data_IF_861424402267
#
_entry.id   IF_861424402267
#
_cell.length_a   1.000
_cell.length_b   1.000
_cell.length_c   1.000
_cell.angle_alpha   90.00
_cell.angle_beta   90.00
_cell.angle_gamma   90.00
#
_symmetry.space_group_name_H-M   'P 1'
#
loop_
_entity.id
_entity.type
_entity.pdbx_description
1 polymer ?
#
# COMPACT_ATOMS: atom_id res chain seq x y z
N UNK A 1 14.91 20.85 -9.35
CA UNK A 1 16.06 19.89 -9.24
C UNK A 1 16.48 18.91 -8.61
N UNK A 2 18.00 19.08 -8.87
CA UNK A 2 18.36 17.52 -8.92
C UNK A 2 18.61 17.24 -7.35
N UNK A 3 18.38 18.72 -6.40
CA UNK A 3 18.33 18.27 -5.07
C UNK A 3 17.23 17.34 -4.21
N UNK A 4 16.67 17.05 -5.22
CA UNK A 4 15.33 16.20 -5.37
C UNK A 4 15.66 15.08 -5.07
N UNK A 5 16.46 14.74 -5.19
CA UNK A 5 17.24 13.19 -4.63
C UNK A 5 17.16 13.54 -3.60
N UNK A 6 17.57 14.58 -2.87
CA UNK A 6 17.68 14.34 -1.62
C UNK A 6 16.59 14.75 -0.92
N UNK A 7 15.73 14.76 -1.12
CA UNK A 7 14.35 14.56 -0.70
C UNK A 7 13.94 13.09 0.23
N UNK A 8 14.66 12.29 -1.35
CA UNK A 8 14.20 10.81 -0.84
C UNK A 8 14.40 10.04 0.91
N UNK A 9 13.52 8.97 0.73
CA UNK A 9 13.80 8.59 2.38
C UNK A 9 14.70 8.08 2.85
N UNK A 10 15.52 7.69 2.14
CA UNK A 10 16.86 7.01 1.88
C UNK A 10 17.93 8.41 2.57
N UNK A 11 17.83 9.30 2.27
CA UNK A 11 18.63 10.39 2.81
C UNK A 11 18.34 10.68 4.30
N UNK A 12 17.10 10.83 4.81
CA UNK A 12 16.22 11.16 5.75
C UNK A 12 16.17 10.28 6.35
N UNK A 13 15.84 9.25 6.20
CA UNK A 13 15.31 7.94 6.97
C UNK A 13 16.05 6.46 6.60
N UNK A 14 17.57 6.31 6.69
CA UNK A 14 17.99 5.40 5.99
C UNK A 14 17.85 3.66 6.06
N UNK A 15 17.09 3.91 7.10
CA UNK A 15 16.82 2.39 7.73
C UNK A 15 14.81 2.12 7.01
N UNK A 16 14.47 2.93 6.27
CA UNK A 16 13.27 2.49 6.01
C UNK A 16 12.86 2.65 4.24
N UNK A 17 11.94 1.64 3.89
CA UNK A 17 12.05 1.27 2.28
C UNK A 17 11.20 2.77 2.08
N UNK A 18 10.23 3.33 2.84
CA UNK A 18 9.70 4.24 2.08
C UNK A 18 10.44 5.20 1.52
N UNK A 19 9.89 5.76 0.37
CA UNK A 19 10.49 6.96 -0.23
C UNK A 19 10.00 8.25 0.26
N UNK A 20 9.26 8.75 0.28
CA UNK A 20 9.33 9.40 1.69
C UNK A 20 7.83 9.44 2.54
N UNK A 21 8.60 10.09 3.75
CA UNK A 21 7.29 9.68 4.83
C UNK A 21 5.67 10.40 4.64
N UNK A 22 4.56 9.87 5.43
CA UNK A 22 3.68 10.01 4.94
C UNK A 22 3.38 11.45 5.43
N UNK A 23 2.51 12.73 4.94
CA UNK A 23 2.52 13.90 5.11
C UNK A 23 0.32 13.61 4.95
N UNK A 24 0.28 14.66 6.12
CA UNK A 24 -1.24 15.11 6.12
C UNK A 24 -1.79 16.05 5.18
N UNK A 25 -2.61 15.65 3.87
CA UNK A 25 -2.84 16.93 3.24
C UNK A 25 -4.30 16.82 3.13
N UNK A 26 -4.93 15.99 3.82
CA UNK A 26 -6.30 16.88 4.74
C UNK A 26 -6.68 16.73 5.60
N UNK A 27 -7.55 16.65 6.95
CA UNK A 27 -7.43 16.24 7.72
C UNK A 27 -7.90 14.95 8.23
N UNK A 28 -6.82 14.22 8.91
CA UNK A 28 -6.61 12.98 9.49
C UNK A 28 -6.41 11.72 8.04
N UNK A 29 -6.17 12.55 6.99
CA UNK A 29 -5.96 11.39 5.36
C UNK A 29 -4.61 12.17 4.77
N UNK A 30 -3.59 10.79 5.07
CA UNK A 30 -2.16 11.17 4.91
C UNK A 30 -2.06 10.34 3.69
N UNK A 31 -0.67 10.60 3.30
CA UNK A 31 0.19 10.09 1.75
C UNK A 31 1.81 9.93 1.80
N UNK A 32 1.70 9.02 1.97
CA UNK A 32 3.26 8.94 1.41
C UNK A 32 3.47 8.45 0.06
N UNK A 33 3.97 9.49 -0.43
CA UNK A 33 4.28 9.83 -1.76
C UNK A 33 5.19 9.08 -2.33
N UNK A 34 5.11 8.41 -3.14
CA UNK A 34 5.87 7.23 -3.96
C UNK A 34 7.12 8.14 -5.43
N UNK A 35 8.04 7.75 -5.73
CA UNK A 35 8.84 8.05 -6.75
C UNK A 35 7.95 8.20 -8.10
N UNK A 36 8.48 9.17 -8.65
CA UNK A 36 7.57 9.47 -10.09
C UNK A 36 8.56 8.90 -11.21
N UNK A 37 8.89 7.29 -11.19
CA UNK A 37 9.68 6.55 -11.80
C UNK A 37 9.27 5.06 -11.73
N UNK A 38 9.44 4.50 -12.55
CA UNK A 38 9.48 2.49 -12.10
C UNK A 38 9.80 2.13 -10.95
N UNK A 39 9.09 0.80 -11.09
CA UNK A 39 10.03 0.57 -9.61
C UNK A 39 11.14 0.22 -9.90
N UNK A 40 12.17 0.00 -8.53
CA UNK A 40 13.93 -0.24 -8.83
C UNK A 40 13.96 -0.70 -7.30
N UNK A 41 15.28 -1.40 -7.13
CA UNK A 41 15.94 -1.46 -6.11
C UNK A 41 16.05 -0.12 -4.97
N UNK A 42 16.40 1.37 -5.90
CA UNK A 42 16.90 2.60 -5.01
C UNK A 42 15.51 2.84 -4.43
N UNK A 43 14.29 2.55 -5.03
CA UNK A 43 12.74 3.19 -4.42
C UNK A 43 12.38 2.04 -3.84
N UNK A 44 12.97 1.14 -3.71
CA UNK A 44 12.37 -0.19 -2.91
C UNK A 44 10.78 -0.52 -3.27
N UNK A 45 10.71 0.10 -5.16
CA UNK A 45 9.07 -0.74 -5.40
C UNK A 45 8.07 0.38 -5.18
N UNK A 46 8.71 1.72 -4.10
CA UNK A 46 7.67 2.60 -3.77
C UNK A 46 7.83 3.76 -4.48
N UNK A 47 6.87 3.64 -5.81
CA UNK A 47 6.35 4.76 -7.14
C UNK A 47 5.05 4.67 -7.02
N UNK A 48 4.09 4.40 -6.44
CA UNK A 48 3.14 4.74 -6.24
C UNK A 48 2.70 5.52 -4.49
N UNK A 49 1.94 5.94 -4.52
CA UNK A 49 1.28 7.23 -3.87
C UNK A 49 0.52 5.61 -2.54
N UNK A 50 1.12 5.92 -1.07
CA UNK A 50 0.33 4.73 -0.17
C UNK A 50 -0.34 5.79 0.77
N UNK A 51 -1.98 5.64 0.93
CA UNK A 51 -2.52 6.54 2.16
C UNK A 51 -3.41 5.83 3.19
N UNK A 52 -3.58 6.68 4.08
CA UNK A 52 -4.45 5.91 5.01
C UNK A 52 -5.08 6.92 5.80
N UNK A 53 -6.40 6.73 6.39
CA UNK A 53 -7.27 7.76 6.81
C UNK A 53 -7.42 6.80 8.76
N UNK A 54 -7.14 8.43 9.53
CA UNK A 54 -7.06 7.79 10.72
C UNK A 54 -8.50 8.44 11.37
N UNK A 55 -9.76 7.34 11.20
CA UNK A 55 -11.25 7.67 11.36
C UNK A 55 -11.30 8.07 12.80
N UNK A 56 -11.09 7.45 13.65
CA UNK A 56 -11.83 8.13 14.94
C UNK A 56 -12.31 6.73 15.85
N UNK A 57 -12.08 5.59 14.55
CA UNK A 57 -12.81 4.51 15.14
C UNK A 57 -11.61 3.57 14.13
N UNK A 58 -10.29 3.82 14.21
CA UNK A 58 -9.73 3.15 13.56
C UNK A 58 -9.43 3.64 12.10
N UNK A 59 -7.59 2.76 11.77
CA UNK A 59 -6.94 3.47 10.30
C UNK A 59 -7.34 2.48 9.05
N UNK A 60 -7.94 3.25 8.26
CA UNK A 60 -8.09 2.23 7.07
C UNK A 60 -6.74 2.54 5.97
N UNK A 61 -6.34 1.83 5.46
CA UNK A 61 -5.20 2.19 4.69
C UNK A 61 -5.58 1.64 3.22
N UNK A 62 -5.02 2.61 2.47
CA UNK A 62 -5.42 2.44 0.67
C UNK A 62 -4.05 1.92 0.28
N UNK A 63 -4.40 0.63 -0.77
CA UNK A 63 -3.43 -0.15 -0.96
C UNK A 63 -2.23 -0.67 0.16
N UNK A 64 -1.76 -1.53 -0.05
CA UNK A 64 -1.19 -2.37 1.23
C UNK A 64 0.29 -2.08 0.56
N UNK A 65 0.70 -1.43 -0.84
CA UNK A 65 2.40 -1.26 -0.60
C UNK A 65 3.21 -2.71 -1.60
N UNK A 66 4.16 -2.08 -2.29
CA UNK A 66 4.63 -2.84 -3.41
C UNK A 66 5.47 -4.02 -2.98
N UNK A 67 5.91 -4.68 -1.20
CA UNK A 67 6.14 -5.41 -0.80
C UNK A 67 5.54 -5.86 0.51
N UNK A 68 6.54 -6.68 1.10
CA UNK A 68 6.25 -7.03 2.38
C UNK A 68 7.27 -5.90 3.70
N UNK A 69 8.00 -5.62 3.39
CA UNK A 69 8.89 -4.75 3.81
C UNK A 69 8.73 -2.90 3.71
N UNK A 70 8.02 -2.76 2.52
CA UNK A 70 7.33 -1.31 2.34
C UNK A 70 5.86 -1.67 3.31
N UNK A 71 4.86 -2.28 3.34
CA UNK A 71 3.95 -2.14 4.30
C UNK A 71 4.37 -2.30 5.74
N UNK A 72 5.06 -3.09 5.94
CA UNK A 72 5.59 -2.97 7.55
C UNK A 72 6.40 -1.56 7.89
N UNK A 73 6.87 -1.07 6.95
CA UNK A 73 7.12 0.77 7.10
C UNK A 73 6.53 1.95 7.18
N UNK A 74 5.09 1.38 6.57
CA UNK A 74 4.27 2.15 6.62
C UNK A 74 3.47 2.40 7.76
N UNK A 75 2.75 0.82 8.03
CA UNK A 75 2.35 0.50 9.31
C UNK A 75 3.33 1.12 10.33
N UNK A 76 4.65 1.07 10.61
CA UNK A 76 5.77 2.07 11.33
C UNK A 76 5.26 3.23 11.77
N UNK A 77 5.22 3.85 10.53
CA UNK A 77 4.90 5.05 10.41
C UNK A 77 3.25 5.70 11.04
N UNK A 78 2.29 4.66 10.53
CA UNK A 78 1.01 4.78 11.01
C UNK A 78 1.18 5.21 12.82
N UNK A 79 1.76 3.75 13.45
CA UNK A 79 2.18 3.69 14.61
C UNK A 79 2.46 4.70 15.45
N UNK A 80 3.07 5.63 14.80
CA UNK A 80 4.13 6.93 15.06
C UNK A 80 2.88 8.23 15.23
N UNK A 81 1.63 8.08 14.90
CA UNK A 81 0.84 8.82 14.56
C UNK A 81 -0.40 8.92 15.16
N UNK A 82 -0.66 7.61 15.72
CA UNK A 82 -2.08 7.39 16.24
C UNK A 82 -1.89 6.11 16.96
N UNK A 83 -2.77 6.07 18.40
CA UNK A 83 -2.78 4.62 18.55
C UNK A 83 -3.70 3.95 18.00
N UNK A 84 -4.64 4.25 17.13
CA UNK A 84 -6.01 3.55 16.86
C UNK A 84 -5.52 2.52 15.83
N UNK A 85 -6.05 1.24 15.73
CA UNK A 85 -5.26 0.35 15.40
C UNK A 85 -6.08 0.09 13.53
N UNK A 86 -4.98 -0.14 12.71
CA UNK A 86 -5.21 -0.50 11.64
C UNK A 86 -6.14 -1.62 11.13
N UNK A 87 -7.66 -1.14 11.09
CA UNK A 87 -8.65 -2.07 10.86
C UNK A 87 -9.05 -2.68 9.11
N UNK A 88 -8.32 -2.60 8.49
CA UNK A 88 -8.75 -2.40 7.26
C UNK A 88 -7.65 -1.86 6.10
N UNK A 89 -7.26 -2.44 5.00
CA UNK A 89 -6.70 -2.55 3.90
C UNK A 89 -7.54 -2.52 2.95
N UNK A 90 -7.79 -1.84 1.74
CA UNK A 90 -8.37 -2.08 0.68
C UNK A 90 -7.27 -1.88 -0.67
N UNK A 91 -7.51 -2.67 -1.50
CA UNK A 91 -6.66 -2.61 -2.55
C UNK A 91 -7.37 -2.16 -4.07
N UNK A 92 -6.85 -1.17 -4.42
CA UNK A 92 -7.37 -0.32 -5.43
C UNK A 92 -7.70 -1.17 -6.47
N UNK A 93 -6.61 -2.03 -7.15
CA UNK A 93 -6.56 -2.57 -8.11
C UNK A 93 -5.93 -4.31 -8.29
N UNK A 94 -5.50 -4.75 -9.07
CA UNK A 94 -4.63 -6.35 -8.73
C UNK A 94 -2.90 -5.51 -9.25
N UNK A 95 -2.53 -4.73 -9.21
CA UNK A 95 -1.39 -4.45 -9.38
C UNK A 95 -0.27 -4.55 -8.32
N UNK A 96 1.04 -4.69 -8.63
CA UNK A 96 2.36 -4.97 -7.22
C UNK A 96 2.18 -4.34 -6.23
N UNK A 97 1.84 -2.58 -6.80
CA UNK A 97 1.51 -1.81 -5.43
C UNK A 97 0.45 -1.61 -4.70
N UNK A 98 -0.75 -2.56 -5.25
CA UNK A 98 -1.77 -2.56 -4.64
C UNK A 98 -1.73 -3.79 -3.83
N UNK A 99 -1.14 -4.99 -4.19
CA UNK A 99 -1.30 -6.07 -3.32
C UNK A 99 -0.25 -6.99 -3.04
N UNK A 100 0.87 -6.40 -3.35
CA UNK A 100 2.07 -7.21 -2.75
C UNK A 100 2.25 -7.00 -1.27
N UNK A 101 2.02 -6.03 -0.95
CA UNK A 101 2.30 -5.85 0.53
C UNK A 101 1.19 -6.48 1.60
N UNK A 102 0.04 -7.33 0.77
CA UNK A 102 -1.03 -7.85 1.46
C UNK A 102 -0.60 -9.22 2.47
N UNK A 103 0.52 -9.39 2.17
CA UNK A 103 1.28 -10.42 3.59
C UNK A 103 1.53 -10.22 4.57
N UNK A 104 1.91 -8.52 4.44
CA UNK A 104 1.67 -8.25 5.62
C UNK A 104 0.92 -8.24 6.72
N UNK A 105 -0.06 -7.67 5.64
CA UNK A 105 -0.97 -6.99 6.35
C UNK A 105 -1.84 -7.90 7.14
N UNK A 106 -2.07 -8.69 6.41
CA UNK A 106 -2.74 -10.46 6.57
C UNK A 106 -2.20 -11.26 7.71
N UNK A 107 -0.43 -11.34 7.53
CA UNK A 107 0.43 -11.79 8.88
C UNK A 107 -0.30 -11.26 10.12
N UNK A 108 -0.84 -9.77 10.04
CA UNK A 108 -0.92 -9.10 11.20
C UNK A 108 -2.58 -8.84 12.21
N UNK A 109 -3.42 -9.82 11.16
CA UNK A 109 -4.76 -10.12 11.89
C UNK A 109 -5.91 -8.91 10.53
N UNK A 110 -4.85 -8.50 9.62
CA UNK A 110 -5.87 -7.35 9.16
C UNK A 110 -6.65 -7.57 8.00
N UNK A 111 -7.88 -7.28 8.25
CA UNK A 111 -8.67 -7.54 6.85
C UNK A 111 -8.33 -6.67 5.47
N UNK A 112 -7.94 -7.39 4.37
CA UNK A 112 -7.56 -6.95 3.33
C UNK A 112 -8.82 -6.95 2.19
N UNK A 113 -9.30 -5.85 1.62
CA UNK A 113 -10.59 -5.96 0.89
C UNK A 113 -10.53 -5.47 -0.69
N UNK A 114 -11.11 -5.87 -1.48
CA UNK A 114 -10.45 -5.57 -2.84
C UNK A 114 -11.93 -6.19 -3.45
N UNK A 115 -11.98 -5.19 -5.03
CA UNK A 115 -13.23 -5.36 -6.18
C UNK A 115 -12.57 -7.22 -6.63
N UNK A 116 -14.26 -8.26 -6.74
CA UNK A 116 -13.50 -9.41 -7.43
C UNK A 116 -12.67 -9.12 -8.62
N UNK A 117 -12.89 -8.03 -9.93
CA UNK A 117 -12.21 -8.05 -10.31
C UNK A 117 -10.87 -7.98 -10.30
N UNK A 118 -9.87 -6.93 -9.25
CA UNK A 118 -9.10 -6.90 -8.95
C UNK A 118 -8.19 -8.27 -8.10
N UNK A 119 -9.16 -8.72 -6.99
CA UNK A 119 -8.15 -10.10 -7.30
C UNK A 119 -8.34 -11.52 -7.99
N UNK A 120 -9.34 -11.39 -8.97
CA UNK A 120 -9.03 -11.99 -10.24
C UNK A 120 -7.99 -11.88 -10.93
N UNK A 121 -7.54 -10.72 -11.25
CA UNK A 121 -6.45 -9.61 -12.14
C UNK A 121 -5.00 -9.91 -11.41
N UNK A 122 -4.79 -9.86 -9.95
CA UNK A 122 -4.46 -10.30 -9.31
C UNK A 122 -4.05 -12.08 -9.22
N UNK A 123 -4.79 -12.63 -8.83
CA UNK A 123 -4.76 -14.26 -9.52
C UNK A 123 -3.96 -14.62 -10.40
N UNK A 124 -4.61 -13.83 -11.75
CA UNK A 124 -4.02 -14.49 -12.86
C UNK A 124 -2.60 -14.37 -12.95
N UNK A 125 -1.92 -12.62 -12.75
CA UNK A 125 -1.09 -12.12 -12.61
C UNK A 125 0.13 -12.20 -11.82
N UNK A 126 -0.19 -12.30 -10.94
CA UNK A 126 0.05 -12.16 -9.55
C UNK A 126 1.77 -12.89 -9.47
N UNK A 127 1.94 -14.44 -10.11
CA UNK A 127 3.38 -15.08 -10.14
C UNK A 127 4.17 -14.26 -10.92
N UNK A 128 3.97 -13.39 -12.17
CA UNK A 128 4.87 -12.85 -12.56
C UNK A 128 5.00 -11.31 -12.06
N UNK A 129 4.19 -10.91 -11.31
CA UNK A 129 4.23 -9.78 -10.90
C UNK A 129 5.55 -9.87 -9.69
N UNK A 130 5.48 -10.68 -8.55
CA UNK A 130 5.81 -11.47 -7.82
C UNK A 130 7.64 -11.43 -8.14
N UNK A 131 7.35 -12.08 -9.40
CA UNK A 131 8.84 -12.60 -9.65
C UNK A 131 9.62 -11.30 -9.95
N UNK A 132 8.88 -10.28 -11.40
CA UNK A 132 9.52 -8.82 -11.46
C UNK A 132 9.68 -8.51 -10.28
N UNK A 133 9.18 -8.17 -9.13
CA UNK A 133 9.36 -7.55 -7.77
C UNK A 133 10.64 -8.07 -7.37
N UNK A 134 10.87 -9.31 -7.08
CA UNK A 134 11.84 -10.18 -6.48
C UNK A 134 12.83 -9.66 -7.18
N UNK A 135 13.26 -9.33 -8.63
CA UNK A 135 14.12 -9.07 -9.28
C UNK A 135 14.78 -7.71 -9.67
N UNK A 136 14.07 -6.51 -9.16
CA UNK A 136 14.22 -5.60 -8.80
C UNK A 136 14.86 -5.11 -7.65
N UNK A 137 14.12 -5.68 -6.32
CA UNK A 137 14.08 -5.39 -5.54
C UNK A 137 14.88 -6.37 -4.13
N UNK A 138 15.76 -7.30 -4.32
CA UNK A 138 16.60 -7.92 -4.02
C UNK A 138 15.57 -8.53 -2.64
N UNK A 139 17.15 -7.83 -1.50
CA UNK A 139 16.84 -8.47 -0.23
C UNK A 139 15.51 -7.33 0.52
N UNK A 140 15.06 -6.52 -0.19
CA UNK A 140 13.80 -5.59 -0.19
C UNK A 140 12.31 -6.19 -0.64
N UNK A 141 12.70 -7.32 -1.52
CA UNK A 141 11.33 -8.69 -1.42
C UNK A 141 11.36 -9.23 -0.28
N UNK A 142 11.70 -9.57 0.92
CA UNK A 142 12.00 -10.47 2.01
C UNK A 142 11.04 -10.39 2.46
N UNK A 143 10.15 -11.92 2.59
CA UNK A 143 8.77 -11.53 3.14
C UNK A 143 7.65 -11.79 2.23
N UNK A 144 7.92 -11.45 0.95
CA UNK A 144 6.81 -10.93 0.24
C UNK A 144 6.38 -12.43 -0.28
N UNK A 145 4.92 -13.01 -0.23
CA UNK A 145 4.68 -13.69 -1.05
C UNK A 145 3.26 -13.31 -1.32
N UNK A 146 2.40 -14.08 -2.42
CA UNK A 146 1.09 -14.13 -2.97
C UNK A 146 0.41 -14.26 -1.62
N UNK A 147 -0.72 -13.26 -1.36
CA UNK A 147 -1.59 -13.21 -0.77
C UNK A 147 -2.60 -12.30 -1.21
N UNK A 148 -4.07 -13.42 -1.77
CA UNK A 148 -4.91 -12.40 -1.74
C UNK A 148 -5.84 -11.92 -1.14
N UNK A 149 -6.75 -10.94 -1.53
CA UNK A 149 -7.45 -10.06 -0.40
C UNK A 149 -8.26 -11.28 0.31
N UNK A 150 -8.67 -10.93 2.00
CA UNK A 150 -9.53 -11.99 2.52
C UNK A 150 -10.97 -11.44 2.37
N UNK A 151 -11.61 -10.72 1.55
CA UNK A 151 -12.99 -9.97 1.05
C UNK A 151 -13.24 -9.71 0.27
N UNK A 152 -13.77 -9.91 -0.48
CA UNK A 152 -14.12 -9.12 -2.27
C UNK A 152 -15.61 -8.37 -2.33
N UNK A 153 -15.76 -7.45 -3.12
CA UNK A 153 -17.07 -7.20 -3.20
C UNK A 153 -17.49 -6.99 -4.69
N UNK A 154 -18.55 -7.04 -5.36
CA UNK A 154 -18.89 -6.62 -6.86
C UNK A 154 -19.13 -5.62 -7.24
N UNK A 155 -19.86 -4.63 -6.49
CA UNK A 155 -20.18 -3.02 -7.76
C UNK A 155 -18.95 -2.33 -6.49
N UNK A 156 -19.83 -2.04 -5.76
CA UNK A 156 -19.19 -0.65 -4.69
C UNK A 156 -19.19 -1.01 -3.37
N UNK A 157 -18.40 -0.70 -2.58
CA UNK A 157 -18.27 -0.97 -1.27
C UNK A 157 -18.75 0.23 -0.25
N UNK A 158 -19.44 -0.04 0.43
CA UNK A 158 -19.43 1.50 1.38
C UNK A 158 -19.77 1.56 2.91
N UNK A 159 -18.29 2.17 3.24
CA UNK A 159 -18.80 1.96 4.97
C UNK A 159 -18.08 3.04 5.30
N UNK A 160 -18.76 3.84 7.07
CA UNK A 160 -18.91 4.41 7.68
C UNK A 160 -18.21 4.34 9.05
N UNK A 161 -17.37 5.05 8.88
CA UNK A 161 -16.26 5.07 10.06
C UNK A 161 -15.89 6.76 11.19
N UNK A 162 -16.41 6.80 12.33
CA UNK A 162 -16.63 8.07 12.59
C UNK A 162 -17.33 9.07 11.71
N UNK A 163 -15.98 10.30 11.45
CA UNK A 163 -16.64 11.08 10.33
C UNK A 163 -16.50 10.38 9.20
N UNK A 164 -16.19 9.79 8.72
CA UNK A 164 -15.41 9.20 7.49
C UNK A 164 -16.48 8.85 6.74
N UNK A 165 -16.81 8.90 5.52
CA UNK A 165 -17.75 7.71 4.31
C UNK A 165 -16.32 7.51 3.40
N UNK A 166 -16.79 5.81 3.01
CA UNK A 166 -15.62 5.71 2.04
C UNK A 166 -16.09 5.10 1.19
N UNK A 167 -16.11 5.37 -0.41
CA UNK A 167 -16.94 4.66 -0.86
C UNK A 167 -15.75 3.78 -1.95
N UNK A 168 -15.39 2.52 -2.01
CA UNK A 168 -14.62 1.76 -2.90
C UNK A 168 -15.05 1.55 -4.17
N UNK A 169 -14.32 1.63 -5.45
CA UNK A 169 -15.11 1.76 -6.75
C UNK A 169 -14.03 1.02 -7.37
N UNK A 170 -14.59 0.01 -8.02
CA UNK A 170 -13.56 -0.50 -9.33
C UNK A 170 -13.79 -0.28 -10.84
N UNK A 171 -12.80 0.90 -11.16
CA UNK A 171 -13.05 1.67 -12.76
C UNK A 171 -12.32 0.48 -13.69
N UNK A 172 -12.24 -0.92 -13.64
CA UNK A 172 -11.48 -1.82 -14.71
C UNK A 172 -9.74 -1.97 -14.40
N UNK A 173 -9.53 -2.85 -15.11
CA UNK A 173 -7.90 -2.96 -15.03
C UNK A 173 -6.83 -1.72 -15.04
N UNK A 174 -6.00 -1.22 -14.14
CA UNK A 174 -5.42 -0.31 -14.14
C UNK A 174 -4.41 -0.71 -15.45
N UNK A 175 -4.33 0.87 -16.05
CA UNK A 175 -3.14 0.55 -17.31
C UNK A 175 -1.69 1.25 -16.61
N UNK A 176 -0.78 0.59 -16.85
CA UNK A 176 0.41 0.81 -17.03
C UNK A 176 0.86 1.47 -17.94
#
# INVERSE_FOLDING_TARGET
PLGKTMEDIADQYPQSPLYQKPIEFFPQVFSAIGATAPPTYENAGHNNNLSFIITGEGVVVINAGASYLLAQALHEEIKQRTRQPVILVINENGQGHAMLGNSYWVDQGIKVLAHEDADAEFADLGFSILETMRGYNRENAEGTRLQRPTQTFSDTYTLTLGAFEIEVLYLGPAHS
#
